data_IF_376714920062
#
_entry.id   IF_376714920062
#
_cell.length_a   1.000
_cell.length_b   1.000
_cell.length_c   1.000
_cell.angle_alpha   90.00
_cell.angle_beta   90.00
_cell.angle_gamma   90.00
#
_symmetry.space_group_name_H-M   'P 1'
#
loop_
_entity.id
_entity.type
_entity.pdbx_description
1 polymer ?
#
# COMPACT_ATOMS: atom_id res chain seq x y z
N UNK A 1 -53.99 -8.19 -78.06
CA UNK A 1 -54.81 -8.60 -78.74
C UNK A 1 -56.17 -8.71 -79.00
N UNK A 2 -57.36 -8.32 -79.47
CA UNK A 2 -58.64 -8.22 -78.92
C UNK A 2 -59.16 -9.49 -79.80
N UNK A 3 -60.07 -10.52 -79.63
CA UNK A 3 -60.43 -11.54 -79.48
C UNK A 3 -62.08 -11.16 -79.50
N UNK A 4 -62.50 -10.82 -80.86
CA UNK A 4 -64.04 -10.68 -80.93
C UNK A 4 -65.02 -11.96 -80.99
N UNK A 5 -66.14 -12.76 -79.99
CA UNK A 5 -66.91 -13.51 -80.52
C UNK A 5 -67.79 -13.50 -81.31
N UNK A 6 -67.12 -14.72 -82.43
CA UNK A 6 -68.39 -14.68 -83.57
C UNK A 6 -69.61 -15.66 -83.33
N UNK A 7 -68.80 -16.55 -82.46
CA UNK A 7 -70.13 -17.67 -82.11
C UNK A 7 -69.81 -18.37 -80.55
N UNK A 8 -70.15 -19.52 -79.98
CA UNK A 8 -70.11 -20.09 -78.92
C UNK A 8 -68.90 -20.44 -79.14
N UNK A 9 -67.89 -20.31 -78.25
CA UNK A 9 -66.70 -20.99 -78.83
C UNK A 9 -65.78 -20.68 -79.45
N UNK A 10 -66.07 -19.86 -80.37
CA UNK A 10 -65.53 -19.84 -81.73
C UNK A 10 -65.10 -17.63 -81.47
N UNK A 11 -63.97 -17.24 -81.89
CA UNK A 11 -63.45 -15.93 -81.65
C UNK A 11 -62.85 -15.36 -83.10
N UNK A 12 -62.49 -14.62 -83.40
CA UNK A 12 -61.31 -13.87 -84.66
C UNK A 12 -60.83 -12.56 -83.60
N UNK A 13 -59.35 -12.19 -84.50
CA UNK A 13 -58.85 -11.09 -84.03
C UNK A 13 -59.01 -10.07 -85.01
N UNK A 14 -59.39 -10.18 -86.19
CA UNK A 14 -59.48 -8.79 -87.30
C UNK A 14 -58.77 -9.15 -88.11
N UNK A 15 -58.05 -10.22 -87.88
CA UNK A 15 -56.36 -10.40 -89.14
C UNK A 15 -56.33 -11.56 -89.63
N UNK A 16 -58.05 -12.49 -89.74
CA UNK A 16 -58.23 -13.86 -90.29
C UNK A 16 -57.67 -15.22 -89.40
N UNK A 17 -57.44 -14.56 -88.41
CA UNK A 17 -57.02 -15.49 -87.41
C UNK A 17 -58.59 -15.92 -86.43
N UNK A 18 -58.71 -17.34 -86.46
CA UNK A 18 -59.81 -18.28 -85.85
C UNK A 18 -59.36 -18.83 -84.56
N UNK A 19 -60.01 -18.45 -83.88
CA UNK A 19 -59.84 -19.35 -82.46
C UNK A 19 -61.27 -19.76 -81.85
N UNK A 20 -61.12 -21.15 -81.81
CA UNK A 20 -62.39 -21.87 -81.70
C UNK A 20 -61.91 -23.60 -81.01
N UNK A 21 -63.41 -23.92 -80.30
CA UNK A 21 -63.44 -25.26 -79.84
C UNK A 21 -64.01 -26.12 -80.64
N UNK A 22 -62.84 -26.65 -81.43
CA UNK A 22 -63.02 -27.85 -81.89
C UNK A 22 -63.62 -29.39 -80.81
N UNK A 23 -64.52 -30.15 -81.43
CA UNK A 23 -65.50 -31.23 -80.80
C UNK A 23 -64.60 -32.15 -80.77
N UNK A 24 -63.55 -32.62 -81.44
CA UNK A 24 -62.89 -33.27 -81.11
C UNK A 24 -60.88 -33.45 -80.51
N UNK A 25 -60.65 -31.67 -81.01
CA UNK A 25 -59.30 -31.40 -80.45
C UNK A 25 -59.17 -30.36 -79.81
N UNK A 26 -60.55 -29.79 -79.15
CA UNK A 26 -61.04 -28.88 -77.75
C UNK A 26 -59.99 -27.63 -78.80
N UNK A 27 -59.29 -26.11 -78.03
CA UNK A 27 -58.83 -25.32 -78.04
C UNK A 27 -57.85 -25.77 -79.73
N UNK A 28 -58.37 -24.61 -80.61
CA UNK A 28 -57.61 -24.88 -81.67
C UNK A 28 -57.34 -23.55 -82.20
N UNK A 29 -56.24 -23.13 -82.97
CA UNK A 29 -55.90 -21.76 -83.31
C UNK A 29 -55.49 -21.82 -85.27
N UNK A 30 -56.04 -20.76 -86.04
CA UNK A 30 -56.16 -21.03 -87.54
C UNK A 30 -56.12 -20.18 -88.21
N UNK A 31 -55.59 -19.94 -89.32
CA UNK A 31 -55.78 -18.74 -90.09
C UNK A 31 -56.87 -18.57 -91.01
N UNK A 32 -57.76 -18.22 -91.29
CA UNK A 32 -59.37 -18.32 -92.12
C UNK A 32 -59.04 -18.75 -93.70
N UNK A 33 -58.24 -18.05 -94.00
CA UNK A 33 -57.97 -17.91 -95.70
C UNK A 33 -56.86 -18.91 -95.83
N UNK A 34 -56.60 -19.62 -94.68
CA UNK A 34 -55.58 -20.73 -95.30
C UNK A 34 -56.10 -22.16 -95.05
N UNK A 35 -57.10 -22.05 -94.36
CA UNK A 35 -57.57 -23.18 -93.52
C UNK A 35 -58.53 -23.41 -94.94
N UNK A 36 -59.52 -22.45 -95.48
CA UNK A 36 -60.35 -22.47 -96.37
C UNK A 36 -59.80 -23.56 -97.69
N UNK A 37 -58.29 -22.53 -98.21
CA UNK A 37 -57.24 -23.22 -98.90
C UNK A 37 -56.58 -24.60 -98.82
N UNK A 38 -56.35 -24.67 -97.88
CA UNK A 38 -55.76 -25.89 -97.03
C UNK A 38 -56.46 -26.22 -95.91
N UNK A 39 -57.10 -27.71 -95.53
CA UNK A 39 -58.21 -28.24 -94.65
C UNK A 39 -57.03 -28.65 -93.71
N UNK A 40 -57.51 -28.67 -92.39
CA UNK A 40 -56.84 -29.25 -90.80
C UNK A 40 -55.46 -28.41 -91.05
N UNK A 41 -55.11 -27.07 -91.53
CA UNK A 41 -53.76 -26.76 -90.73
C UNK A 41 -54.06 -26.26 -89.68
N UNK A 42 -54.76 -26.00 -88.90
CA UNK A 42 -54.83 -25.78 -87.43
C UNK A 42 -53.90 -26.08 -86.07
N UNK A 43 -53.34 -25.66 -85.22
CA UNK A 43 -52.73 -25.53 -83.86
C UNK A 43 -53.69 -26.22 -83.01
N UNK A 44 -53.62 -27.11 -82.63
CA UNK A 44 -53.98 -27.58 -80.93
C UNK A 44 -53.12 -26.75 -80.36
N UNK A 45 -54.10 -26.38 -79.39
CA UNK A 45 -53.37 -25.14 -78.16
C UNK A 45 -52.95 -26.19 -77.08
N UNK A 46 -53.82 -27.25 -76.95
CA UNK A 46 -53.65 -28.30 -75.86
C UNK A 46 -51.92 -28.56 -75.96
N UNK A 47 -51.27 -28.86 -77.22
CA UNK A 47 -50.36 -29.52 -77.23
C UNK A 47 -49.14 -28.73 -77.42
N UNK A 48 -49.58 -26.83 -77.31
CA UNK A 48 -48.27 -26.04 -76.91
C UNK A 48 -48.46 -25.45 -75.38
N UNK A 49 -49.92 -25.70 -74.68
CA UNK A 49 -50.54 -25.24 -73.42
C UNK A 49 -51.33 -25.97 -72.63
N UNK A 50 -50.83 -26.93 -71.28
CA UNK A 50 -51.49 -27.87 -71.35
C UNK A 50 -52.92 -27.70 -70.62
N UNK A 51 -53.17 -26.62 -70.74
CA UNK A 51 -54.87 -26.32 -70.49
C UNK A 51 -54.87 -24.43 -70.96
N UNK A 52 -55.14 -23.86 -72.10
CA UNK A 52 -55.12 -22.72 -72.26
C UNK A 52 -56.58 -21.87 -72.23
N UNK A 53 -57.43 -22.84 -71.16
CA UNK A 53 -59.16 -22.52 -70.60
C UNK A 53 -59.47 -22.81 -69.52
N UNK A 54 -58.18 -22.47 -68.84
CA UNK A 54 -58.25 -22.33 -67.10
C UNK A 54 -57.50 -21.08 -66.85
N UNK A 55 -58.51 -19.94 -66.28
CA UNK A 55 -57.71 -19.67 -64.97
C UNK A 55 -57.24 -18.57 -65.28
N UNK A 56 -56.51 -17.61 -66.37
CA UNK A 56 -55.71 -16.08 -66.36
C UNK A 56 -57.13 -15.39 -65.73
N UNK A 57 -55.89 -14.42 -64.35
CA UNK A 57 -56.27 -13.39 -63.99
C UNK A 57 -55.39 -11.88 -65.12
N UNK A 58 -56.51 -11.24 -65.88
CA UNK A 58 -55.95 -10.28 -66.81
C UNK A 58 -56.07 -8.93 -65.53
N UNK A 59 -55.46 -8.02 -66.47
CA UNK A 59 -54.80 -6.20 -65.62
C UNK A 59 -56.02 -6.07 -65.99
N UNK A 60 -56.29 -4.99 -65.07
CA UNK A 60 -57.24 -3.76 -66.07
C UNK A 60 -56.81 -3.01 -66.83
N UNK A 61 -57.38 -3.15 -68.08
CA UNK A 61 -56.57 -2.38 -69.32
C UNK A 61 -56.59 -0.93 -69.44
N UNK A 62 -57.55 -0.66 -68.01
CA UNK A 62 -56.93 1.38 -67.92
C UNK A 62 -56.29 1.47 -66.91
N UNK A 63 -55.65 0.65 -66.16
CA UNK A 63 -55.12 0.80 -64.86
C UNK A 63 -53.77 -0.16 -64.78
N UNK A 64 -53.96 -0.75 -65.59
CA UNK A 64 -52.68 -2.01 -65.50
C UNK A 64 -52.25 -3.01 -64.55
N UNK A 65 -53.40 -2.75 -63.54
CA UNK A 65 -52.99 -3.62 -62.22
C UNK A 65 -54.07 -4.61 -62.35
N UNK A 66 -53.69 -5.93 -61.26
CA UNK A 66 -54.63 -6.75 -60.64
C UNK A 66 -56.29 -6.42 -60.69
N UNK A 67 -57.10 -7.06 -60.98
CA UNK A 67 -58.43 -6.41 -60.37
C UNK A 67 -58.65 -6.82 -58.60
N UNK A 68 -59.28 -5.96 -58.06
CA UNK A 68 -58.88 -6.02 -56.79
C UNK A 68 -59.76 -7.50 -55.39
N UNK A 69 -61.11 -7.78 -56.95
CA UNK A 69 -61.85 -8.63 -56.63
C UNK A 69 -61.41 -10.67 -56.70
N UNK A 70 -60.17 -9.99 -57.21
CA UNK A 70 -59.05 -11.52 -57.33
C UNK A 70 -58.05 -11.64 -56.37
N UNK A 71 -57.81 -10.44 -55.41
CA UNK A 71 -57.11 -10.53 -54.14
C UNK A 71 -57.57 -10.78 -53.06
N UNK A 72 -56.84 -11.87 -52.49
CA UNK A 72 -57.27 -11.95 -50.84
C UNK A 72 -57.88 -10.97 -50.35
N UNK A 73 -58.63 -10.78 -49.56
CA UNK A 73 -58.33 -9.58 -48.59
C UNK A 73 -57.78 -9.68 -47.20
N UNK A 74 -56.91 -9.15 -47.29
CA UNK A 74 -56.45 -9.19 -45.37
C UNK A 74 -55.37 -7.84 -45.52
N UNK A 75 -56.23 -6.68 -44.90
CA UNK A 75 -55.47 -5.69 -44.36
C UNK A 75 -56.45 -5.26 -44.03
N UNK A 76 -56.50 -4.67 -42.19
CA UNK A 76 -57.82 -4.01 -41.16
C UNK A 76 -58.78 -4.04 -41.98
N UNK A 77 -60.21 -4.60 -42.20
CA UNK A 77 -61.00 -4.54 -43.26
C UNK A 77 -61.86 -2.99 -42.63
N UNK A 78 -61.83 -2.72 -41.07
CA UNK A 78 -63.05 -1.52 -40.63
C UNK A 78 -62.06 -1.24 -39.10
N UNK A 79 -62.46 0.21 -39.18
CA UNK A 79 -62.49 0.58 -37.36
C UNK A 79 -63.57 0.95 -37.13
N UNK A 80 -63.98 0.29 -36.04
CA UNK A 80 -65.43 0.76 -35.28
C UNK A 80 -64.68 1.58 -34.09
N UNK A 81 -66.15 2.93 -33.79
CA UNK A 81 -66.35 3.50 -32.54
C UNK A 81 -67.00 3.26 -31.42
N UNK A 82 -66.94 2.92 -30.43
CA UNK A 82 -67.68 1.72 -29.60
C UNK A 82 -67.76 2.72 -28.17
N UNK A 83 -68.71 2.98 -27.83
CA UNK A 83 -68.59 3.27 -26.34
C UNK A 83 -68.97 2.70 -24.99
N UNK A 84 -68.83 0.98 -24.96
CA UNK A 84 -68.68 0.76 -24.31
C UNK A 84 -67.98 -0.91 -24.82
N UNK A 85 -67.35 -2.18 -23.74
CA UNK A 85 -67.51 -3.44 -24.08
C UNK A 85 -68.76 -3.88 -24.60
N UNK A 86 -69.97 -4.00 -24.22
CA UNK A 86 -70.99 -4.93 -24.73
C UNK A 86 -70.82 -3.94 -26.20
N UNK A 87 -70.92 -3.01 -26.68
CA UNK A 87 -71.27 -2.52 -27.94
C UNK A 87 -69.77 -3.22 -28.82
N UNK A 88 -68.16 -3.60 -28.23
CA UNK A 88 -67.43 -4.00 -28.74
C UNK A 88 -67.84 -5.43 -29.20
N UNK A 89 -67.96 -6.27 -27.99
CA UNK A 89 -68.99 -7.61 -28.60
C UNK A 89 -69.61 -7.90 -29.54
N UNK A 90 -70.79 -6.88 -29.68
CA UNK A 90 -71.65 -6.92 -30.55
C UNK A 90 -71.19 -6.38 -31.68
N UNK A 91 -70.19 -5.92 -32.39
CA UNK A 91 -69.55 -5.82 -33.41
C UNK A 91 -69.22 -7.38 -34.48
N UNK A 92 -69.79 -7.14 -35.79
CA UNK A 92 -69.93 -7.96 -36.84
C UNK A 92 -68.44 -7.35 -37.68
N UNK A 93 -67.45 -8.11 -36.97
CA UNK A 93 -65.79 -7.31 -37.39
C UNK A 93 -65.41 -8.94 -37.43
N UNK A 94 -64.12 -9.16 -38.16
CA UNK A 94 -63.09 -10.07 -38.97
C UNK A 94 -61.72 -9.78 -38.34
N UNK A 95 -61.15 -10.79 -38.21
CA UNK A 95 -59.90 -10.83 -37.96
C UNK A 95 -58.77 -9.50 -38.40
N UNK A 96 -58.43 -8.75 -37.94
CA UNK A 96 -57.98 -7.83 -38.27
C UNK A 96 -58.55 -6.32 -38.01
N UNK A 97 -60.04 -6.38 -37.86
CA UNK A 97 -60.53 -5.53 -37.29
C UNK A 97 -60.36 -4.57 -36.16
N UNK A 98 -60.37 -2.88 -36.27
CA UNK A 98 -59.90 -2.34 -34.62
C UNK A 98 -61.37 -1.67 -34.35
N UNK A 99 -61.63 -2.09 -32.90
CA UNK A 99 -62.25 -1.20 -32.05
C UNK A 99 -61.55 -0.29 -31.11
N UNK A 100 -62.70 0.79 -31.24
CA UNK A 100 -61.88 1.97 -30.61
C UNK A 100 -62.96 2.11 -29.31
N UNK A 101 -62.51 2.34 -28.39
CA UNK A 101 -62.88 2.45 -27.01
C UNK A 101 -63.52 3.91 -26.65
N UNK A 102 -64.22 4.68 -26.88
CA UNK A 102 -64.04 5.93 -26.52
C UNK A 102 -64.61 6.00 -24.90
N UNK A 103 -64.87 5.01 -24.39
CA UNK A 103 -65.65 4.75 -22.79
C UNK A 103 -64.06 4.88 -21.88
N UNK A 104 -63.05 4.29 -22.56
CA UNK A 104 -61.66 4.04 -21.56
C UNK A 104 -60.64 5.48 -22.24
N UNK A 105 -59.96 5.63 -20.69
CA UNK A 105 -59.08 7.08 -20.84
C UNK A 105 -58.12 6.86 -21.89
N UNK A 106 -57.67 7.67 -22.77
CA UNK A 106 -57.02 7.69 -24.09
C UNK A 106 -57.60 7.08 -25.49
N UNK A 107 -56.71 7.07 -26.57
CA UNK A 107 -57.61 6.03 -27.68
C UNK A 107 -57.18 4.71 -27.74
N UNK A 108 -58.61 4.47 -26.73
CA UNK A 108 -58.69 2.71 -26.53
C UNK A 108 -58.40 1.72 -27.06
N UNK A 109 -57.53 1.23 -28.48
CA UNK A 109 -57.93 0.39 -29.63
C UNK A 109 -57.74 -0.85 -29.11
N UNK A 110 -58.12 -1.80 -29.89
CA UNK A 110 -58.02 -3.34 -30.00
C UNK A 110 -58.29 -3.86 -31.03
N UNK A 111 -57.61 -5.00 -31.52
CA UNK A 111 -57.51 -5.41 -32.92
C UNK A 111 -57.81 -7.15 -32.80
N UNK A 112 -58.94 -7.38 -33.29
CA UNK A 112 -59.43 -8.38 -33.06
C UNK A 112 -58.78 -9.53 -33.70
N UNK A 113 -57.64 -10.36 -33.32
CA UNK A 113 -56.86 -11.45 -33.51
C UNK A 113 -57.58 -13.19 -33.13
N UNK A 114 -58.60 -13.26 -33.49
CA UNK A 114 -59.24 -14.22 -33.35
C UNK A 114 -60.45 -14.10 -34.34
N UNK A 115 -61.54 -15.24 -34.67
CA UNK A 115 -62.40 -15.17 -35.64
C UNK A 115 -63.23 -14.78 -34.72
N UNK A 116 -63.83 -15.24 -33.44
CA UNK A 116 -64.90 -14.83 -33.15
C UNK A 116 -65.18 -13.13 -32.17
N UNK A 117 -65.55 -12.59 -33.07
CA UNK A 117 -65.54 -11.08 -32.57
C UNK A 117 -66.51 -11.20 -31.25
N UNK A 118 -67.42 -11.50 -30.79
CA UNK A 118 -67.97 -11.90 -29.31
C UNK A 118 -66.99 -12.62 -28.07
N UNK A 119 -65.86 -13.32 -28.35
CA UNK A 119 -65.03 -13.75 -27.68
C UNK A 119 -63.98 -12.32 -26.74
N UNK A 120 -64.27 -11.59 -25.69
CA UNK A 120 -63.63 -10.93 -25.44
C UNK A 120 -61.92 -10.84 -25.91
N UNK A 121 -61.50 -12.27 -25.08
CA UNK A 121 -59.70 -12.11 -25.24
C UNK A 121 -59.37 -12.62 -26.84
N UNK A 122 -60.19 -12.60 -27.67
CA UNK A 122 -59.76 -12.28 -29.14
C UNK A 122 -59.84 -10.72 -29.18
N UNK A 123 -59.75 -10.19 -28.37
CA UNK A 123 -59.72 -8.00 -28.51
C UNK A 123 -58.19 -8.05 -28.28
N UNK A 124 -57.23 -8.02 -28.32
CA UNK A 124 -55.77 -7.66 -28.09
C UNK A 124 -55.66 -6.41 -27.95
N UNK A 125 -55.60 -5.32 -27.02
CA UNK A 125 -55.18 -4.02 -26.41
C UNK A 125 -54.18 -3.57 -27.74
N UNK A 126 -54.17 -2.85 -28.09
CA UNK A 126 -53.06 -1.99 -29.40
C UNK A 126 -52.50 -0.55 -28.34
N UNK A 127 -52.94 -0.26 -27.64
CA UNK A 127 -52.58 1.13 -26.93
C UNK A 127 -52.60 0.94 -25.40
N UNK A 128 -51.54 1.34 -25.14
CA UNK A 128 -51.41 1.49 -23.36
C UNK A 128 -52.43 2.35 -22.61
N UNK A 129 -53.17 2.03 -21.62
CA UNK A 129 -54.21 2.52 -21.30
C UNK A 129 -53.81 3.82 -19.84
N UNK A 130 -52.41 4.31 -20.38
CA UNK A 130 -52.03 5.13 -19.30
C UNK A 130 -50.81 5.97 -20.27
N UNK A 131 -50.61 7.16 -20.46
CA UNK A 131 -49.45 7.72 -21.10
C UNK A 131 -48.72 7.76 -19.62
N UNK A 132 -47.44 6.57 -19.90
CA UNK A 132 -46.38 7.11 -18.26
C UNK A 132 -46.02 8.43 -18.65
N UNK A 133 -46.10 9.24 -17.57
CA UNK A 133 -45.29 10.71 -17.63
C UNK A 133 -43.76 10.68 -18.40
N UNK A 134 -43.25 9.77 -17.98
CA UNK A 134 -41.67 9.53 -18.93
C UNK A 134 -41.87 9.56 -20.62
N UNK A 135 -43.14 9.08 -20.83
CA UNK A 135 -43.27 8.77 -22.64
C UNK A 135 -43.69 10.11 -23.16
N UNK A 136 -43.97 11.12 -22.26
CA UNK A 136 -44.55 12.49 -22.78
C UNK A 136 -43.47 13.16 -23.24
N UNK A 137 -43.66 13.73 -24.40
CA UNK A 137 -42.78 14.53 -24.75
C UNK A 137 -42.99 16.15 -24.68
N UNK A 138 -41.77 17.07 -24.85
CA UNK A 138 -42.05 18.84 -24.94
C UNK A 138 -42.77 18.72 -23.72
N UNK A 139 -42.43 18.44 -22.48
CA UNK A 139 -43.02 18.58 -21.40
C UNK A 139 -42.17 20.07 -20.85
N UNK A 140 -42.90 21.05 -20.21
CA UNK A 140 -42.34 22.82 -20.00
C UNK A 140 -41.28 22.04 -18.69
N UNK A 141 -40.40 23.06 -18.56
CA UNK A 141 -39.08 22.87 -17.45
C UNK A 141 -40.17 23.20 -16.12
N UNK A 142 -41.02 23.92 -16.38
CA UNK A 142 -41.64 24.53 -14.97
C UNK A 142 -43.35 24.67 -15.19
N UNK A 143 -43.78 23.93 -14.34
CA UNK A 143 -45.29 24.68 -14.04
C UNK A 143 -45.35 25.95 -13.51
N UNK A 144 -46.34 26.91 -14.08
CA UNK A 144 -47.05 27.99 -13.39
C UNK A 144 -47.14 27.78 -11.95
N UNK A 145 -46.95 28.48 -10.87
CA UNK A 145 -47.41 28.10 -9.40
C UNK A 145 -48.67 28.45 -9.60
N UNK A 146 -49.76 27.40 -8.25
CA UNK A 146 -51.20 27.63 -8.12
C UNK A 146 -50.64 29.15 -7.30
N UNK A 147 -51.79 29.76 -7.00
CA UNK A 147 -51.74 30.85 -5.64
C UNK A 147 -51.25 30.71 -4.36
N UNK A 148 -50.30 30.93 -4.10
CA UNK A 148 -49.94 30.62 -2.79
C UNK A 148 -49.05 31.89 -2.17
N UNK A 149 -49.09 31.95 -0.71
CA UNK A 149 -49.11 32.87 0.27
C UNK A 149 -47.83 32.88 0.72
N UNK A 150 -47.11 33.81 0.68
CA UNK A 150 -45.79 33.80 2.10
C UNK A 150 -46.31 34.65 3.10
N UNK A 151 -47.14 34.30 4.21
CA UNK A 151 -47.76 34.93 5.08
C UNK A 151 -46.80 35.20 6.17
N UNK A 152 -47.50 35.86 7.38
CA UNK A 152 -46.53 36.16 8.66
C UNK A 152 -45.88 34.56 8.92
N UNK A 153 -45.29 33.70 8.77
CA UNK A 153 -45.19 32.40 9.17
C UNK A 153 -43.45 32.96 8.43
N UNK A 154 -43.24 33.27 7.66
CA UNK A 154 -42.30 33.72 6.66
C UNK A 154 -42.03 35.06 6.64
N UNK A 155 -40.48 35.48 7.24
CA UNK A 155 -40.10 36.85 6.98
C UNK A 155 -39.33 36.50 5.60
N UNK A 156 -39.48 38.22 4.57
CA UNK A 156 -39.00 38.17 4.00
C UNK A 156 -37.47 38.61 3.63
N UNK A 157 -36.54 38.47 2.90
CA UNK A 157 -35.36 38.96 2.84
C UNK A 157 -34.98 40.11 3.60
N UNK A 158 -35.31 41.36 3.02
CA UNK A 158 -35.58 42.27 3.54
C UNK A 158 -35.70 42.85 4.78
N UNK A 159 -37.00 42.19 5.26
CA UNK A 159 -37.37 42.00 6.52
C UNK A 159 -35.66 41.44 7.82
N UNK A 160 -35.66 40.28 7.40
CA UNK A 160 -34.64 39.85 8.00
C UNK A 160 -33.09 40.61 7.77
N UNK A 161 -32.96 41.36 6.80
CA UNK A 161 -31.70 41.93 6.51
C UNK A 161 -31.59 43.09 8.06
N UNK A 162 -32.86 43.83 7.38
CA UNK A 162 -32.91 45.34 8.19
C UNK A 162 -32.97 44.35 9.85
N UNK A 163 -33.53 43.62 10.05
CA UNK A 163 -33.59 43.25 11.65
C UNK A 163 -32.25 42.56 11.95
N UNK A 164 -31.56 42.59 11.03
CA UNK A 164 -29.79 42.29 11.25
C UNK A 164 -28.86 43.31 11.24
N UNK A 165 -29.60 44.32 10.63
CA UNK A 165 -28.54 45.17 10.04
C UNK A 165 -27.69 45.98 11.61
N UNK A 166 -28.43 46.18 12.78
CA UNK A 166 -28.12 46.79 13.65
C UNK A 166 -27.75 45.71 14.97
N UNK A 167 -27.34 44.62 14.31
CA UNK A 167 -27.11 43.04 15.41
C UNK A 167 -25.58 43.38 15.41
N UNK A 168 -24.50 42.93 16.37
CA UNK A 168 -23.24 42.76 16.32
C UNK A 168 -23.26 40.81 16.14
N UNK A 169 -22.23 39.98 15.40
CA UNK A 169 -21.74 39.28 15.45
C UNK A 169 -21.06 38.25 16.92
N UNK A 170 -21.85 37.48 17.22
CA UNK A 170 -21.30 36.89 18.98
C UNK A 170 -19.74 36.29 18.43
N UNK A 171 -19.70 35.89 17.39
CA UNK A 171 -18.14 35.71 17.42
C UNK A 171 -16.77 36.98 17.42
N UNK A 172 -16.95 38.45 17.53
CA UNK A 172 -16.28 39.16 17.78
C UNK A 172 -16.38 39.57 19.13
N UNK A 173 -15.32 39.44 19.98
CA UNK A 173 -15.21 40.11 21.40
C UNK A 173 -15.96 41.40 21.51
N UNK A 174 -16.03 41.79 22.21
CA UNK A 174 -16.57 43.41 22.26
C UNK A 174 -15.60 44.44 22.73
N UNK A 175 -14.53 45.19 22.05
CA UNK A 175 -13.85 46.09 22.10
C UNK A 175 -13.91 47.14 23.44
N UNK A 176 -13.11 47.25 24.31
CA UNK A 176 -13.20 48.23 25.67
C UNK A 176 -14.09 49.74 24.92
N UNK A 177 -13.45 49.97 24.19
CA UNK A 177 -13.98 51.08 23.34
C UNK A 177 -15.96 51.48 23.14
N UNK A 178 -16.54 50.42 22.21
CA UNK A 178 -17.72 50.31 22.57
C UNK A 178 -18.53 49.87 24.04
N UNK A 179 -17.66 49.84 24.64
CA UNK A 179 -18.73 49.79 26.33
C UNK A 179 -18.83 51.31 26.77
N UNK A 180 -19.43 51.32 27.17
CA UNK A 180 -19.99 52.71 27.65
C UNK A 180 -19.73 52.06 29.48
N UNK A 181 -19.31 52.88 29.80
CA UNK A 181 -18.73 52.98 31.51
C UNK A 181 -19.57 54.12 32.25
N UNK A 182 -19.95 53.56 33.48
CA UNK A 182 -20.45 54.30 34.22
C UNK A 182 -19.31 54.72 35.51
N UNK A 183 -20.22 55.47 36.32
CA UNK A 183 -19.86 55.84 37.61
C UNK A 183 -19.10 55.12 38.47
N UNK A 184 -19.74 53.34 38.50
CA UNK A 184 -19.13 52.57 39.25
C UNK A 184 -18.39 51.44 38.57
N UNK A 185 -18.49 51.20 37.09
CA UNK A 185 -17.33 50.47 36.41
C UNK A 185 -16.84 51.01 35.23
N UNK A 186 -15.43 50.97 35.87
CA UNK A 186 -14.80 51.98 34.40
C UNK A 186 -13.40 50.77 34.08
N UNK A 187 -13.37 50.90 33.02
CA UNK A 187 -11.93 49.48 32.71
C UNK A 187 -10.43 51.23 33.22
N UNK A 188 -10.06 50.23 33.62
CA UNK A 188 -8.71 50.26 33.67
C UNK A 188 -7.18 49.94 33.24
N UNK A 189 -6.13 50.85 32.93
CA UNK A 189 -5.58 50.34 32.24
C UNK A 189 -4.17 50.20 32.91
N UNK A 190 -3.26 49.10 32.98
CA UNK A 190 -1.99 48.71 33.75
C UNK A 190 -1.33 49.66 34.41
N UNK A 191 -1.03 50.70 33.34
CA UNK A 191 -0.24 51.55 33.97
C UNK A 191 -1.14 52.25 35.19
N UNK A 192 -2.31 52.68 35.27
CA UNK A 192 -2.90 53.16 36.33
C UNK A 192 -2.50 51.97 37.51
N UNK A 193 -3.37 50.43 37.22
CA UNK A 193 -3.39 49.62 38.17
C UNK A 193 -1.27 49.87 38.80
N UNK A 194 -0.91 49.86 37.52
CA UNK A 194 1.14 50.07 38.58
C UNK A 194 0.98 51.14 39.47
N UNK A 195 0.51 52.16 39.46
CA UNK A 195 0.65 53.64 40.32
C UNK A 195 -0.52 53.42 41.03
N UNK A 196 -1.54 52.40 41.22
CA UNK A 196 -2.01 51.72 42.88
C UNK A 196 -1.22 51.29 43.41
N UNK A 197 -0.79 50.19 42.76
CA UNK A 197 0.28 48.41 43.32
C UNK A 197 1.09 49.46 44.21
N UNK A 198 1.98 50.09 43.61
CA UNK A 198 2.82 50.72 43.52
C UNK A 198 2.70 52.25 44.09
N UNK A 199 2.22 52.89 44.78
CA UNK A 199 2.41 54.31 44.60
C UNK A 199 3.67 54.76 44.65
N UNK A 200 4.03 55.71 44.37
CA UNK A 200 5.41 56.23 44.73
C UNK A 200 5.31 56.89 46.20
N UNK A 201 6.33 56.27 46.72
CA UNK A 201 6.45 56.46 48.25
C UNK A 201 6.19 58.08 48.85
N UNK A 202 5.49 58.40 49.65
CA UNK A 202 4.85 59.81 49.82
C UNK A 202 6.37 60.09 50.37
N UNK A 203 7.07 61.15 49.73
CA UNK A 203 7.97 61.52 50.91
C UNK A 203 7.69 62.19 52.34
N UNK A 204 8.31 61.78 53.31
CA UNK A 204 7.88 62.66 54.55
C UNK A 204 7.45 63.74 54.24
N UNK A 205 7.87 64.53 54.10
CA UNK A 205 8.30 66.52 53.66
C UNK A 205 6.51 66.47 53.21
N UNK A 206 6.24 65.63 52.03
CA UNK A 206 4.42 65.73 51.55
C UNK A 206 3.53 65.58 52.24
N UNK A 207 3.65 65.08 53.29
CA UNK A 207 2.54 64.41 54.49
C UNK A 207 1.96 65.13 55.08
N UNK A 208 0.83 65.72 54.84
CA UNK A 208 0.10 66.50 56.41
C UNK A 208 -0.42 66.17 57.13
N UNK A 209 -0.83 66.60 58.18
CA UNK A 209 -1.10 66.11 59.45
C UNK A 209 -0.44 64.81 60.19
N UNK A 210 0.28 64.70 60.13
CA UNK A 210 1.19 63.80 60.65
C UNK A 210 1.64 64.60 61.69
N UNK A 211 1.34 63.26 62.99
CA UNK A 211 2.33 63.69 64.57
C UNK A 211 4.04 63.98 64.58
N UNK A 212 3.95 64.85 65.58
CA UNK A 212 5.02 65.32 65.49
C UNK A 212 6.22 64.00 66.64
N UNK A 213 5.28 63.43 67.21
CA UNK A 213 6.02 62.07 67.27
C UNK A 213 4.51 60.85 67.42
N UNK A 214 5.03 59.87 67.45
CA UNK A 214 4.46 58.31 67.41
C UNK A 214 4.61 57.62 68.56
N UNK A 215 3.41 58.11 69.97
CA UNK A 215 3.78 57.48 71.20
C UNK A 215 3.53 55.91 70.88
N UNK A 216 4.48 55.01 71.31
CA UNK A 216 4.57 53.75 70.95
C UNK A 216 3.29 53.03 72.01
N UNK A 217 2.41 52.29 71.38
CA UNK A 217 1.49 51.78 71.61
C UNK A 217 2.53 50.68 72.96
N UNK A 218 1.95 50.78 74.43
CA UNK A 218 1.80 50.23 75.84
C UNK A 218 2.69 48.20 75.05
N UNK A 219 3.41 48.28 75.24
CA UNK A 219 4.39 47.25 75.15
C UNK A 219 4.73 46.62 76.11
N UNK A 220 5.30 45.58 76.25
CA UNK A 220 5.82 44.20 77.69
C UNK A 220 7.06 43.76 76.75
N UNK A 221 8.31 43.80 77.16
CA UNK A 221 9.52 42.62 76.89
C UNK A 221 9.25 41.58 77.39
N UNK A 222 7.95 40.90 77.59
CA UNK A 222 7.92 39.55 78.09
C UNK A 222 8.46 38.48 78.12
N UNK A 223 8.25 37.34 78.02
CA UNK A 223 9.00 35.87 77.71
C UNK A 223 8.45 35.63 76.42
N UNK A 224 7.49 36.42 75.77
CA UNK A 224 7.40 36.20 74.13
C UNK A 224 8.56 37.26 73.40
N UNK A 225 9.59 37.72 73.95
CA UNK A 225 10.63 38.44 73.22
C UNK A 225 11.78 38.32 74.17
N UNK A 226 12.82 37.47 73.40
CA UNK A 226 13.77 37.32 73.92
C UNK A 226 15.20 39.21 74.04
N UNK A 227 15.69 39.30 75.14
CA UNK A 227 16.62 40.29 74.84
C UNK A 227 18.11 39.95 74.23
N UNK A 228 18.43 40.88 73.77
CA UNK A 228 19.45 41.01 73.36
C UNK A 228 20.35 40.12 74.00
N UNK A 229 20.59 40.15 75.26
CA UNK A 229 21.91 39.07 75.61
C UNK A 229 21.49 37.91 75.58
N UNK A 230 20.18 37.28 75.69
CA UNK A 230 19.48 35.88 75.36
C UNK A 230 19.57 35.39 74.01
N UNK A 231 20.06 36.60 72.69
CA UNK A 231 20.36 35.99 71.30
C UNK A 231 21.32 35.74 71.31
N UNK A 232 21.99 36.92 71.62
CA UNK A 232 23.49 37.37 71.91
C UNK A 232 24.33 35.46 72.19
N UNK A 233 23.56 35.37 73.26
CA UNK A 233 23.83 33.98 74.04
C UNK A 233 23.53 33.07 73.32
N UNK A 234 22.40 32.96 72.36
CA UNK A 234 21.37 31.58 71.91
C UNK A 234 22.77 31.62 70.23
N UNK A 235 23.16 32.73 69.73
CA UNK A 235 24.09 32.72 68.92
C UNK A 235 25.36 32.23 68.83
N UNK A 236 26.09 32.35 70.09
CA UNK A 236 27.31 32.88 69.87
C UNK A 236 28.09 31.19 70.12
N UNK A 237 26.83 30.38 69.32
CA UNK A 237 27.86 29.16 68.83
C UNK A 237 27.13 28.70 67.60
N UNK A 238 26.36 29.26 66.88
CA UNK A 238 25.90 29.65 65.48
C UNK A 238 26.72 30.05 64.45
N UNK A 239 27.17 29.42 63.69
CA UNK A 239 28.03 29.49 62.42
C UNK A 239 26.63 30.09 61.02
N UNK A 240 27.30 31.64 60.75
CA UNK A 240 26.58 31.78 59.81
C UNK A 240 26.60 30.61 58.07
N UNK A 241 25.48 31.22 57.65
CA UNK A 241 25.25 29.73 56.42
C UNK A 241 25.91 30.66 55.15
N UNK A 242 26.06 32.09 55.07
CA UNK A 242 26.67 32.98 54.15
C UNK A 242 28.03 32.39 53.61
N UNK A 243 29.22 31.27 54.80
CA UNK A 243 30.19 30.94 54.85
C UNK A 243 30.39 29.55 54.37
N UNK A 244 30.98 28.90 53.17
CA UNK A 244 31.15 27.73 53.05
C UNK A 244 31.34 27.46 54.20
N UNK A 245 31.89 25.60 54.93
CA UNK A 245 32.29 25.02 55.64
C UNK A 245 33.57 24.82 55.18
N UNK A 246 34.70 25.24 55.62
CA UNK A 246 35.86 23.99 55.26
C UNK A 246 36.36 23.09 55.69
N UNK A 247 37.32 22.47 55.01
CA UNK A 247 37.25 20.52 55.39
C UNK A 247 38.31 20.56 57.00
N UNK A 248 38.76 21.48 57.31
CA UNK A 248 39.30 21.24 58.40
C UNK A 248 38.47 22.02 59.48
N UNK A 249 37.26 21.56 59.88
CA UNK A 249 36.10 21.91 60.84
C UNK A 249 35.16 21.05 60.53
N UNK A 250 35.69 20.37 59.47
CA UNK A 250 34.59 19.15 59.52
C UNK A 250 35.50 17.37 60.00
N UNK A 251 34.57 17.17 61.31
CA UNK A 251 35.39 15.79 61.22
C UNK A 251 34.59 14.51 60.78
N UNK A 252 35.92 14.14 59.93
CA UNK A 252 35.57 12.87 59.58
C UNK A 252 35.19 12.01 59.79
N UNK A 253 34.73 10.86 59.42
CA UNK A 253 34.24 9.31 60.48
C UNK A 253 34.65 8.20 58.62
N UNK A 254 34.50 7.11 59.51
CA UNK A 254 34.68 5.95 58.79
C UNK A 254 34.16 5.76 57.36
N UNK A 255 33.51 6.24 56.99
CA UNK A 255 33.12 5.77 55.43
C UNK A 255 33.60 7.01 54.78
N UNK A 256 33.53 8.42 55.29
CA UNK A 256 33.41 9.18 54.68
C UNK A 256 34.68 10.48 55.40
N UNK A 257 36.02 10.37 54.16
CA UNK A 257 37.40 10.88 54.29
C UNK A 257 38.16 12.36 53.61
N UNK A 258 37.92 13.33 53.61
CA UNK A 258 38.66 13.85 52.67
C UNK A 258 39.80 13.37 52.14
N UNK A 259 40.07 13.70 50.88
CA UNK A 259 41.67 13.40 49.93
C UNK A 259 42.04 14.50 48.89
N UNK A 260 43.30 14.82 49.25
CA UNK A 260 44.16 15.50 49.13
C UNK A 260 44.79 15.04 47.45
N UNK A 261 44.95 16.21 46.55
CA UNK A 261 44.79 16.23 45.20
C UNK A 261 46.47 15.36 44.84
N UNK A 262 47.48 15.57 46.17
CA UNK A 262 48.44 14.60 45.71
C UNK A 262 48.23 13.19 46.39
N UNK A 263 47.29 12.68 47.07
CA UNK A 263 46.93 11.04 46.90
C UNK A 263 45.96 10.93 46.01
N UNK A 264 45.38 11.41 45.32
CA UNK A 264 44.58 11.46 44.17
C UNK A 264 45.66 11.08 42.88
N UNK A 265 46.36 12.13 42.74
CA UNK A 265 48.15 11.97 42.02
C UNK A 265 48.29 10.49 41.99
N UNK A 266 48.71 10.39 42.69
CA UNK A 266 49.48 8.84 43.47
C UNK A 266 48.42 7.82 43.12
N UNK A 267 47.10 7.86 43.75
CA UNK A 267 46.01 6.05 43.01
C UNK A 267 46.29 6.32 41.72
N UNK A 268 45.96 7.79 40.66
CA UNK A 268 45.93 7.90 38.77
C UNK A 268 46.91 7.63 38.62
N UNK A 269 48.18 7.67 39.27
CA UNK A 269 49.71 7.50 38.51
C UNK A 269 50.03 5.99 38.73
N UNK A 270 49.20 5.43 39.98
CA UNK A 270 49.09 3.56 40.42
C UNK A 270 48.42 3.07 39.51
N UNK A 271 47.86 3.57 38.08
CA UNK A 271 47.22 2.84 37.13
C UNK A 271 45.72 2.65 37.37
N UNK A 272 45.23 2.93 38.51
CA UNK A 272 43.31 2.28 38.60
C UNK A 272 42.87 0.83 38.25
N UNK A 273 43.68 -0.13 38.63
CA UNK A 273 43.67 -1.44 38.26
C UNK A 273 44.22 -2.54 39.26
N UNK A 274 44.02 -2.66 40.20
CA UNK A 274 44.24 -4.35 40.54
C UNK A 274 46.22 -3.97 40.98
N UNK A 275 46.54 -3.20 42.09
CA UNK A 275 47.81 -3.96 42.94
C UNK A 275 47.56 -4.95 42.92
N UNK A 276 47.73 -6.25 42.30
CA UNK A 276 47.66 -7.99 42.64
C UNK A 276 48.94 -7.93 43.36
N UNK A 277 49.36 -8.41 44.55
CA UNK A 277 50.42 -8.22 45.67
C UNK A 277 51.34 -9.15 45.41
N UNK A 278 51.47 -9.76 44.55
CA UNK A 278 52.21 -10.53 44.76
C UNK A 278 53.28 -10.72 42.79
N UNK A 279 53.25 -9.06 41.83
CA UNK A 279 54.14 -9.25 41.07
C UNK A 279 54.08 -10.22 39.55
N UNK A 280 52.97 -11.35 39.61
CA UNK A 280 53.17 -12.40 38.82
C UNK A 280 52.06 -12.70 38.02
N UNK A 281 51.89 -12.39 36.90
CA UNK A 281 51.45 -13.24 35.97
C UNK A 281 51.22 -12.65 34.64
N UNK A 282 50.37 -11.50 34.26
CA UNK A 282 49.84 -10.79 32.98
C UNK A 282 50.21 -9.51 32.56
N UNK A 283 51.13 -9.31 32.44
CA UNK A 283 50.89 -8.12 31.37
C UNK A 283 50.75 -8.00 30.46
N UNK A 284 49.15 -7.30 29.83
CA UNK A 284 48.40 -7.44 29.21
C UNK A 284 48.56 -6.40 28.71
N UNK A 285 49.88 -4.91 28.83
CA UNK A 285 50.42 -4.17 28.30
C UNK A 285 51.27 -4.37 26.75
N UNK A 286 51.93 -6.03 26.89
CA UNK A 286 52.94 -6.84 25.81
C UNK A 286 52.31 -7.75 25.11
N UNK A 287 51.18 -7.74 24.36
CA UNK A 287 50.04 -8.93 23.19
C UNK A 287 50.49 -9.77 23.92
N UNK A 288 50.33 -11.03 23.21
CA UNK A 288 50.47 -12.36 23.47
C UNK A 288 51.78 -13.28 23.46
N UNK A 289 52.78 -12.45 24.22
CA UNK A 289 53.78 -12.44 25.05
C UNK A 289 53.69 -13.37 26.40
N UNK A 290 53.82 -14.19 27.14
CA UNK A 290 54.25 -14.20 28.81
C UNK A 290 55.58 -14.08 28.98
N UNK A 291 56.07 -12.46 30.16
CA UNK A 291 57.16 -12.56 30.13
C UNK A 291 57.39 -13.63 31.55
N UNK A 292 57.93 -14.86 31.35
CA UNK A 292 58.82 -15.43 32.53
C UNK A 292 60.16 -14.60 32.76
N UNK A 293 59.37 -14.84 34.45
CA UNK A 293 60.65 -13.92 34.77
C UNK A 293 62.24 -14.22 34.43
N UNK A 294 62.36 -16.01 33.91
CA UNK A 294 63.78 -15.92 33.34
C UNK A 294 64.14 -16.34 31.88
N UNK A 295 63.01 -15.68 31.40
CA UNK A 295 63.56 -15.42 29.81
C UNK A 295 63.56 -13.81 29.43
N UNK A 296 65.07 -13.77 29.26
CA UNK A 296 64.77 -12.28 28.66
C UNK A 296 64.29 -11.78 28.26
N UNK A 297 64.05 -11.94 26.92
CA UNK A 297 63.10 -11.64 25.39
C UNK A 297 61.84 -12.46 25.70
N UNK A 298 60.79 -11.41 25.30
CA UNK A 298 59.43 -11.66 25.21
C UNK A 298 59.48 -13.01 24.32
N UNK A 299 59.05 -14.09 24.32
CA UNK A 299 59.62 -15.88 23.82
C UNK A 299 58.16 -16.00 23.37
N UNK A 300 57.39 -15.73 22.02
CA UNK A 300 56.13 -16.35 21.77
C UNK A 300 55.53 -17.95 22.03
N UNK A 301 54.87 -17.94 22.66
CA UNK A 301 54.35 -19.27 22.98
C UNK A 301 53.51 -19.84 22.16
N UNK A 302 54.11 -20.99 21.62
CA UNK A 302 52.79 -21.72 20.72
C UNK A 302 52.04 -21.92 21.65
N UNK A 303 51.92 -22.80 22.71
CA UNK A 303 51.02 -23.41 23.42
C UNK A 303 50.80 -23.61 24.83
N UNK A 304 49.81 -24.15 25.44
CA UNK A 304 49.85 -24.73 26.89
C UNK A 304 50.04 -26.24 26.80
N UNK A 305 50.64 -26.57 27.13
CA UNK A 305 50.33 -28.71 27.97
C UNK A 305 49.02 -28.33 28.59
N UNK A 306 48.41 -29.45 28.99
CA UNK A 306 47.52 -29.93 29.98
C UNK A 306 47.93 -29.56 31.66
N UNK A 307 48.67 -29.90 32.02
CA UNK A 307 49.23 -29.07 33.49
C UNK A 307 49.69 -27.78 33.61
N UNK A 308 49.38 -26.72 32.69
CA UNK A 308 49.51 -25.61 32.69
C UNK A 308 50.87 -25.12 31.82
N UNK A 309 51.49 -26.46 31.48
CA UNK A 309 53.09 -25.76 30.77
C UNK A 309 53.69 -24.67 29.85
N UNK A 310 53.92 -24.13 29.70
CA UNK A 310 54.05 -23.37 28.51
C UNK A 310 55.06 -23.89 27.72
N UNK A 311 54.74 -24.03 26.35
CA UNK A 311 55.63 -24.40 25.25
C UNK A 311 55.73 -24.01 24.13
N UNK A 312 56.75 -24.08 23.44
CA UNK A 312 57.32 -23.56 22.39
C UNK A 312 57.96 -23.87 21.33
N UNK A 313 58.18 -23.43 20.02
CA UNK A 313 58.04 -23.96 18.69
C UNK A 313 59.26 -23.65 17.80
N UNK A 314 60.76 -24.53 17.78
CA UNK A 314 61.72 -24.04 17.25
C UNK A 314 61.97 -25.17 15.65
N UNK A 315 62.15 -23.99 14.89
CA UNK A 315 62.24 -24.53 13.31
C UNK A 315 64.10 -25.06 12.90
N UNK A 316 64.47 -25.71 12.71
CA UNK A 316 66.24 -26.00 12.31
C UNK A 316 65.93 -26.84 11.11
N UNK A 317 67.17 -26.12 10.16
CA UNK A 317 67.22 -27.42 8.75
C UNK A 317 68.97 -27.54 8.70
N UNK A 318 69.08 -29.04 8.53
CA UNK A 318 70.02 -29.21 8.02
C UNK A 318 70.44 -30.38 6.99
N UNK A 319 71.93 -30.05 6.17
CA UNK A 319 71.67 -31.06 5.34
C UNK A 319 72.82 -32.42 5.72
N UNK A 320 72.21 -33.63 5.30
CA UNK A 320 73.37 -34.40 4.99
C UNK A 320 73.84 -34.76 3.32
N UNK A 321 75.02 -34.80 3.13
CA UNK A 321 75.51 -34.82 1.75
C UNK A 321 75.76 -36.49 1.74
N UNK A 322 75.54 -36.40 0.03
CA UNK A 322 75.53 -38.11 -0.61
C UNK A 322 75.93 -38.86 0.35
N UNK A 323 76.16 -40.04 0.40
CA UNK A 323 76.97 -40.69 1.64
C UNK A 323 77.26 -40.88 3.05
N UNK A 324 76.82 -39.28 3.47
CA UNK A 324 76.62 -39.09 4.85
C UNK A 324 75.59 -40.05 5.65
N UNK A 325 75.73 -40.96 6.30
CA UNK A 325 74.76 -41.42 7.23
C UNK A 325 74.08 -40.46 8.25
N UNK A 326 74.56 -39.88 9.11
CA UNK A 326 74.30 -39.10 10.38
C UNK A 326 75.01 -37.67 10.51
N UNK A 327 74.72 -36.64 11.21
CA UNK A 327 75.15 -35.17 11.58
C UNK A 327 74.33 -34.63 12.43
N UNK A 328 74.72 -33.54 13.21
CA UNK A 328 74.51 -32.92 14.07
C UNK A 328 74.20 -31.35 14.16
N UNK A 329 73.51 -30.51 14.53
CA UNK A 329 72.99 -29.20 14.75
C UNK A 329 72.75 -28.77 15.94
N UNK A 330 73.43 -27.69 16.42
CA UNK A 330 73.08 -27.25 17.79
C UNK A 330 71.40 -26.56 18.02
N UNK A 331 70.91 -27.22 18.35
CA UNK A 331 68.80 -26.51 19.22
C UNK A 331 69.17 -25.30 19.93
N UNK A 332 70.05 -24.58 20.70
CA UNK A 332 69.73 -23.75 21.50
C UNK A 332 68.88 -23.85 22.47
N UNK A 333 68.57 -24.92 22.71
CA UNK A 333 67.55 -24.77 24.19
C UNK A 333 68.26 -25.68 25.37
N UNK A 334 68.67 -24.59 26.77
CA UNK A 334 69.61 -24.85 27.42
C UNK A 334 68.75 -26.49 28.34
N UNK A 335 69.64 -26.76 28.94
CA UNK A 335 69.22 -28.11 29.41
C UNK A 335 68.21 -28.69 29.05
N UNK A 336 67.90 -29.19 27.51
CA UNK A 336 67.67 -30.01 26.92
C UNK A 336 66.74 -31.39 27.24
N UNK A 337 68.67 -32.16 26.97
CA UNK A 337 68.17 -33.19 27.52
C UNK A 337 68.28 -33.58 28.83
N UNK A 338 68.83 -32.90 29.81
CA UNK A 338 69.17 -32.87 31.53
C UNK A 338 67.40 -32.83 31.84
N UNK A 339 66.96 -32.34 31.28
CA UNK A 339 65.09 -31.87 31.95
C UNK A 339 64.44 -32.32 30.40
N UNK A 340 64.35 -33.00 30.13
CA UNK A 340 63.52 -33.81 29.09
C UNK A 340 62.53 -32.52 28.11
N UNK A 341 63.27 -31.55 27.70
CA UNK A 341 62.94 -30.57 27.42
C UNK A 341 61.79 -30.56 25.87
N UNK A 342 62.93 -31.19 25.45
CA UNK A 342 62.16 -31.51 23.71
C UNK A 342 61.53 -32.34 23.94
N UNK A 343 59.92 -32.70 24.32
CA UNK A 343 58.83 -33.33 24.21
C UNK A 343 58.59 -34.03 22.78
N UNK A 344 58.61 -33.18 21.43
CA UNK A 344 58.52 -33.60 20.39
C UNK A 344 59.27 -33.33 18.84
N UNK A 345 59.01 -33.15 17.96
CA UNK A 345 59.44 -32.94 16.56
C UNK A 345 58.91 -33.21 15.22
N UNK A 346 58.40 -32.64 14.54
CA UNK A 346 58.15 -32.82 13.20
C UNK A 346 59.36 -32.61 12.10
N UNK A 347 58.89 -33.11 11.10
CA UNK A 347 60.09 -33.34 10.10
C UNK A 347 59.06 -33.32 8.78
N UNK A 348 60.19 -32.37 7.74
CA UNK A 348 59.99 -32.34 6.59
C UNK A 348 61.64 -33.09 5.87
N UNK A 349 61.72 -33.68 4.97
CA UNK A 349 63.47 -34.28 3.94
C UNK A 349 62.94 -33.99 2.48
N UNK A 350 63.91 -33.17 2.01
CA UNK A 350 63.96 -32.41 0.82
C UNK A 350 65.04 -33.19 -0.06
N UNK A 351 64.97 -34.28 -1.07
CA UNK A 351 66.20 -34.06 -1.75
C UNK A 351 66.72 -33.05 -2.70
N UNK A 352 68.20 -32.85 -2.68
CA UNK A 352 68.55 -32.21 -3.22
C UNK A 352 69.61 -32.06 -4.62
N UNK A 353 69.45 -31.84 -5.94
CA UNK A 353 68.39 -30.56 -5.97
C UNK A 353 66.96 -30.89 -6.25
N UNK A 354 66.29 -30.17 -5.90
CA UNK A 354 65.02 -30.57 -5.36
C UNK A 354 63.88 -30.71 -6.72
N UNK A 355 63.90 -32.04 -7.09
CA UNK A 355 62.96 -32.67 -8.34
C UNK A 355 61.53 -32.19 -7.73
N UNK A 356 60.58 -31.67 -8.56
CA UNK A 356 59.27 -30.96 -8.46
C UNK A 356 58.37 -31.85 -8.49
N UNK A 357 58.17 -32.15 -6.76
CA UNK A 357 57.48 -33.16 -5.74
C UNK A 357 56.95 -32.16 -5.22
N UNK A 358 55.48 -32.57 -4.20
CA UNK A 358 54.95 -31.77 -3.29
C UNK A 358 55.76 -32.21 -2.26
N UNK A 359 56.70 -31.82 -0.97
CA UNK A 359 57.31 -31.93 -0.10
C UNK A 359 56.09 -31.55 0.98
N UNK A 360 55.60 -32.73 1.45
CA UNK A 360 54.80 -32.61 2.80
C UNK A 360 55.31 -32.67 3.97
N UNK A 361 54.95 -31.77 4.97
CA UNK A 361 55.23 -31.74 6.54
C UNK A 361 54.75 -32.93 6.99
N UNK A 362 55.08 -34.28 7.01
CA UNK A 362 54.66 -35.39 8.06
C UNK A 362 54.94 -35.74 9.59
N UNK A 363 53.96 -35.17 10.10
CA UNK A 363 53.67 -35.84 11.67
C UNK A 363 53.59 -37.30 11.64
N UNK A 364 55.15 -37.67 12.84
CA UNK A 364 55.11 -39.16 13.14
C UNK A 364 54.75 -40.58 12.28
N UNK A 365 55.26 -40.06 10.54
CA UNK A 365 56.15 -41.09 9.69
C UNK A 365 56.99 -41.43 9.37
N UNK A 366 57.30 -42.91 9.53
CA UNK A 366 58.68 -43.48 9.32
C UNK A 366 58.50 -42.96 7.71
N UNK A 367 59.23 -41.93 7.24
CA UNK A 367 59.69 -41.69 6.14
C UNK A 367 60.93 -42.73 5.19
N UNK A 368 60.85 -43.30 4.68
CA UNK A 368 62.14 -44.24 4.34
C UNK A 368 63.51 -43.82 4.24
N UNK A 369 63.99 -42.21 4.41
CA UNK A 369 65.06 -41.82 4.56
C UNK A 369 65.24 -40.94 6.03
N UNK A 370 64.21 -40.61 7.15
CA UNK A 370 64.68 -40.43 8.57
C UNK A 370 64.72 -41.89 9.00
N UNK A 371 65.96 -42.05 9.73
CA UNK A 371 65.66 -43.40 10.85
C UNK A 371 65.93 -43.18 12.46
N UNK A 372 66.47 -42.13 12.44
CA UNK A 372 66.10 -41.34 13.91
C UNK A 372 66.60 -39.97 14.45
N UNK A 373 66.11 -39.44 15.38
CA UNK A 373 66.82 -38.35 15.69
C UNK A 373 66.85 -37.94 17.13
N UNK A 374 67.80 -38.05 17.76
CA UNK A 374 68.73 -38.02 18.94
C UNK A 374 68.99 -36.46 19.33
N UNK A 375 68.98 -36.27 20.80
CA UNK A 375 69.24 -34.78 21.38
C UNK A 375 70.02 -35.07 22.70
N UNK A 376 70.80 -33.79 22.76
CA UNK A 376 71.46 -33.85 24.53
C UNK A 376 70.93 -32.72 24.53
N UNK A 377 71.60 -32.05 25.59
CA UNK A 377 71.68 -30.50 26.27
C UNK A 377 72.11 -29.37 25.25
N UNK A 378 72.68 -29.35 23.84
CA UNK A 378 72.94 -29.15 22.85
C UNK A 378 73.09 -29.28 21.68
N UNK A 379 72.77 -30.75 21.26
CA UNK A 379 73.03 -31.02 19.67
C UNK A 379 71.55 -31.77 19.59
N UNK A 380 71.13 -31.67 18.24
CA UNK A 380 69.85 -32.55 17.96
C UNK A 380 70.91 -33.22 16.79
N UNK A 381 70.82 -34.76 16.99
CA UNK A 381 71.46 -35.35 15.66
C UNK A 381 70.43 -36.35 14.81
N UNK A 382 70.60 -36.42 13.89
CA UNK A 382 69.75 -36.74 12.65
C UNK A 382 70.82 -37.98 12.28
N UNK A 383 69.78 -38.79 12.44
CA UNK A 383 70.59 -39.95 11.55
C UNK A 383 69.60 -40.83 10.34
N UNK A 384 69.76 -40.59 9.30
CA UNK A 384 68.87 -41.26 8.26
C UNK A 384 69.13 -42.82 7.38
N UNK A 385 68.21 -43.32 7.32
CA UNK A 385 68.17 -44.84 6.72
C UNK A 385 69.19 -44.95 5.45
N UNK A 386 69.25 -46.50 5.14
CA UNK A 386 70.19 -46.21 3.80
C UNK A 386 69.75 -46.13 2.53
N UNK A 387 69.70 -44.85 2.14
CA UNK A 387 69.51 -43.98 0.96
C UNK A 387 70.84 -43.16 0.52
N UNK A 388 70.40 -43.43 -0.73
CA UNK A 388 71.76 -42.66 -1.70
C UNK A 388 71.38 -40.64 -1.53
N UNK A 389 72.24 -39.92 -1.90
CA UNK A 389 71.72 -38.37 -2.56
C UNK A 389 72.12 -38.09 -1.26
N UNK A 390 71.98 -36.22 -1.84
CA UNK A 390 71.92 -35.58 -0.67
C UNK A 390 70.59 -34.91 -0.14
N UNK A 391 70.08 -34.52 1.32
CA UNK A 391 68.92 -34.62 1.38
C UNK A 391 69.09 -33.26 2.85
N UNK A 392 68.03 -32.21 2.83
CA UNK A 392 67.89 -31.21 3.56
C UNK A 392 67.04 -31.75 5.02
N UNK A 393 66.93 -32.01 5.88
CA UNK A 393 66.10 -32.46 6.73
C UNK A 393 65.34 -31.03 7.84
N UNK A 394 64.42 -30.58 7.47
CA UNK A 394 63.77 -29.37 8.06
C UNK A 394 63.53 -29.85 9.42
N UNK A 395 63.01 -29.79 10.23
CA UNK A 395 62.69 -30.57 11.70
C UNK A 395 62.33 -29.38 12.87
N UNK A 396 60.79 -29.42 12.93
CA UNK A 396 60.50 -28.27 13.77
C UNK A 396 60.45 -29.34 15.23
N UNK A 397 61.22 -28.98 16.57
CA UNK A 397 60.71 -29.05 17.30
C UNK A 397 59.97 -28.52 18.59
N UNK A 398 59.07 -29.20 19.59
CA UNK A 398 58.22 -28.67 20.61
C UNK A 398 59.50 -29.12 21.58
N UNK A 399 58.94 -27.74 22.69
CA UNK A 399 59.91 -27.83 23.83
C UNK A 399 59.31 -26.95 24.67
N UNK A 400 59.67 -27.25 25.92
CA UNK A 400 59.04 -26.73 26.98
C UNK A 400 60.12 -25.76 27.89
#
# INVERSE_FOLDING_TARGET
MAWIQLETDKFENGSGWILERDGMFGWILYHEDIEDEFPDTFIVLADLFSNPGLGVVTLDPVTNKVPIDKMPPIAINDIFTVNSQVAQLALIAQRGDIAIRSDLPGPAMFILAGDDPAYLQNWIPITTTYPDWNNIQNKPASFPPGSHNHDTSYYTKPEVDTALAGKRSSATPIPATDITVDATHRFVTDAEKTTWNSPAASDWNTLQNKPASFPPDLHNHDSSYYTKSQIDTALAGKRSSATPIPATDITPDSTHRFVTDAEKATWNAAGGGLSNPLNQDINFAVGKCVKVNTVPTPTPVAGWLDDGTPYYIKKLTYRLNNGVTSGSIAHGISLAGTNNRIFGFEYMVIFVPKTGGNNMLLTNFLNSKLNQVDYDDTLLTIIRSNSSGPFDFVITLKYT
#
